data_IF_744980685430
#
_entry.id   IF_744980685430
#
_cell.length_a   1.000
_cell.length_b   1.000
_cell.length_c   1.000
_cell.angle_alpha   90.00
_cell.angle_beta   90.00
_cell.angle_gamma   90.00
#
_symmetry.space_group_name_H-M   'P 1'
#
loop_
_entity.id
_entity.type
_entity.pdbx_description
1 polymer ?
#
# COMPACT_ATOMS: atom_id res chain seq x y z
N UNK A 1 7.04 -17.49 11.77
CA UNK A 1 6.85 -16.50 10.75
C UNK A 1 5.21 -15.88 10.21
N UNK A 2 5.50 -14.10 10.33
CA UNK A 2 4.52 -13.91 10.26
C UNK A 2 3.28 -13.87 8.88
N UNK A 3 2.53 -13.99 9.26
CA UNK A 3 1.84 -14.51 7.40
C UNK A 3 1.96 -12.60 6.85
N UNK A 4 1.43 -12.80 5.80
CA UNK A 4 1.69 -11.74 4.78
C UNK A 4 0.38 -10.55 5.09
N UNK A 5 -1.20 -11.18 5.23
CA UNK A 5 -1.85 -10.40 5.38
C UNK A 5 -1.38 -9.86 7.10
N UNK A 6 -1.04 -10.56 7.65
CA UNK A 6 -0.86 -10.40 9.56
C UNK A 6 0.04 -8.96 9.11
N UNK A 7 1.02 -9.14 8.36
CA UNK A 7 1.92 -7.93 8.17
C UNK A 7 0.88 -6.87 7.79
N UNK A 8 0.71 -6.94 6.68
CA UNK A 8 -0.37 -5.42 6.13
C UNK A 8 -1.73 -5.07 6.70
N UNK A 9 -2.48 -6.04 7.67
CA UNK A 9 -2.90 -5.65 8.79
C UNK A 9 -2.75 -4.91 9.77
N UNK A 10 -1.14 -5.53 10.41
CA UNK A 10 -0.57 -4.80 11.65
C UNK A 10 0.28 -3.36 11.36
N UNK A 11 0.66 -3.17 9.92
CA UNK A 11 1.65 -1.99 9.81
C UNK A 11 0.31 -1.08 9.31
N UNK A 12 0.65 0.05 10.30
CA UNK A 12 -0.94 1.05 8.95
C UNK A 12 0.30 1.64 7.92
N UNK A 13 1.72 2.11 7.80
CA UNK A 13 2.09 2.62 6.70
C UNK A 13 2.13 2.16 5.46
N UNK A 14 2.49 0.41 5.80
CA UNK A 14 2.29 -0.18 4.93
C UNK A 14 1.28 -0.43 4.13
N UNK A 15 -0.20 -0.51 4.67
CA UNK A 15 -1.40 -0.45 3.89
C UNK A 15 -1.56 0.65 3.42
N UNK A 16 -1.42 1.52 4.16
CA UNK A 16 -1.33 3.37 3.72
C UNK A 16 -0.64 3.59 2.10
N UNK A 17 0.55 2.95 2.68
CA UNK A 17 0.96 3.13 0.85
C UNK A 17 0.46 2.14 -0.36
N UNK A 18 0.32 0.69 0.25
CA UNK A 18 -0.31 -0.05 -0.91
C UNK A 18 -1.82 0.59 -1.36
N UNK A 19 -2.76 1.10 -0.50
CA UNK A 19 -3.79 2.24 -0.82
C UNK A 19 -3.47 3.45 -1.49
N UNK A 20 -2.69 4.01 -1.40
CA UNK A 20 -2.36 5.06 -2.64
C UNK A 20 -2.22 4.47 -3.85
N UNK A 21 -1.21 3.03 -4.29
CA UNK A 21 -1.26 2.78 -5.37
C UNK A 21 -2.39 2.00 -5.83
N UNK A 22 -3.40 1.74 -5.32
CA UNK A 22 -4.65 1.47 -5.47
C UNK A 22 -5.19 2.58 -5.66
N UNK A 23 -5.48 3.50 -5.24
CA UNK A 23 -6.32 4.99 -5.52
C UNK A 23 -5.95 5.49 -6.50
N UNK A 24 -4.53 5.38 -6.98
CA UNK A 24 -4.00 6.12 -8.14
C UNK A 24 -4.09 4.89 -9.43
N UNK A 25 -4.69 3.82 -9.70
CA UNK A 25 -5.24 2.88 -10.57
C UNK A 25 -6.55 3.01 -10.61
N UNK A 26 -7.29 3.39 -9.46
CA UNK A 26 -8.87 3.58 -9.68
C UNK A 26 -9.13 5.21 -10.17
N UNK A 27 -8.15 6.18 -10.03
CA UNK A 27 -8.34 7.46 -10.51
C UNK A 27 -7.66 7.48 -12.10
N UNK A 28 -6.73 6.60 -12.72
CA UNK A 28 -6.62 6.40 -13.73
C UNK A 28 -6.66 4.79 -14.46
N UNK A 29 -7.68 4.86 -14.78
CA UNK A 29 -7.98 3.38 -15.20
C UNK A 29 -7.05 2.98 -16.54
N UNK A 30 -6.48 3.68 -17.00
CA UNK A 30 -5.82 4.13 -18.64
C UNK A 30 -4.23 3.57 -18.37
N UNK A 31 -4.16 4.15 -16.90
CA UNK A 31 -2.77 4.10 -17.03
C UNK A 31 -2.36 2.76 -16.27
N UNK A 32 -0.89 2.50 -16.89
CA UNK A 32 -0.29 1.02 -16.45
C UNK A 32 0.67 1.08 -15.22
N UNK A 33 1.27 2.38 -15.34
CA UNK A 33 2.61 2.43 -14.20
C UNK A 33 1.90 3.88 -13.85
N UNK A 34 2.60 4.24 -12.44
CA UNK A 34 2.51 5.56 -12.34
C UNK A 34 4.01 5.67 -11.20
N UNK A 35 4.68 7.34 -11.34
CA UNK A 35 5.48 7.49 -10.31
C UNK A 35 5.60 6.79 -8.54
N UNK A 36 6.83 6.37 -8.44
CA UNK A 36 7.01 6.13 -7.04
C UNK A 36 6.05 7.28 -6.00
N UNK A 37 5.49 6.64 -5.40
CA UNK A 37 5.23 7.42 -3.99
C UNK A 37 6.37 7.88 -3.03
N UNK A 38 6.81 9.41 -3.07
CA UNK A 38 7.85 10.42 -2.53
C UNK A 38 7.89 10.69 -1.60
N UNK A 39 6.65 10.68 -1.04
CA UNK A 39 5.63 11.11 0.89
C UNK A 39 4.69 10.60 1.20
N UNK A 40 4.49 9.93 1.94
CA UNK A 40 3.72 9.24 2.64
C UNK A 40 3.60 9.68 4.38
N UNK A 41 2.98 10.35 4.78
CA UNK A 41 2.29 11.05 6.33
C UNK A 41 3.78 11.72 6.30
N UNK A 42 4.56 11.35 7.71
CA UNK A 42 5.76 12.43 8.37
C UNK A 42 6.62 11.05 8.14
N UNK A 43 6.97 9.97 7.09
CA UNK A 43 7.43 9.06 6.58
C UNK A 43 9.02 9.43 6.17
N UNK A 44 10.18 9.47 6.66
CA UNK A 44 11.52 9.97 6.07
C UNK A 44 11.60 8.66 4.92
N UNK A 45 12.27 9.11 3.64
CA UNK A 45 12.89 8.42 2.35
C UNK A 45 13.40 6.89 2.55
N UNK A 46 13.60 6.34 3.91
CA UNK A 46 14.25 5.21 4.30
C UNK A 46 13.40 4.76 4.50
N UNK A 47 12.56 5.34 5.57
CA UNK A 47 11.70 4.28 6.05
C UNK A 47 10.48 3.76 4.75
N UNK A 48 9.83 4.74 4.05
CA UNK A 48 9.26 4.72 2.92
C UNK A 48 9.99 3.88 1.73
N UNK A 49 11.67 3.38 1.63
CA UNK A 49 11.66 3.04 0.93
C UNK A 49 11.83 1.18 1.32
N UNK A 50 12.12 0.96 2.32
CA UNK A 50 11.55 -0.19 3.45
C UNK A 50 9.96 -0.46 2.72
N UNK A 51 9.45 0.24 2.86
CA UNK A 51 7.73 -0.06 2.72
C UNK A 51 8.10 -0.68 1.09
N UNK A 52 8.46 0.09 0.18
CA UNK A 52 8.17 -0.59 -1.42
C UNK A 52 8.82 -1.42 -1.17
N UNK A 53 9.78 -1.67 -0.41
CA UNK A 53 11.00 -3.23 -0.34
C UNK A 53 9.68 -4.64 -0.09
N UNK A 54 9.07 -3.85 0.55
CA UNK A 54 8.07 -5.16 1.22
C UNK A 54 6.84 -5.78 0.73
N UNK A 55 6.10 -4.16 0.13
CA UNK A 55 5.39 -4.70 -0.47
C UNK A 55 5.95 -5.19 -2.10
N UNK A 56 6.97 -5.38 -3.12
CA UNK A 56 7.83 -5.61 -3.65
C UNK A 56 7.70 -7.22 -3.65
N UNK A 57 8.55 -7.46 -2.13
CA UNK A 57 8.96 -8.85 -1.80
C UNK A 57 7.70 -9.28 -1.63
N UNK A 58 6.74 -8.70 -1.23
CA UNK A 58 5.04 -9.86 -1.38
C UNK A 58 4.46 -9.96 -2.59
N UNK A 59 4.86 -9.25 -3.57
CA UNK A 59 4.27 -9.13 -5.25
C UNK A 59 3.25 -8.24 -5.35
N UNK A 60 2.82 -7.42 -3.76
CA UNK A 60 1.64 -6.67 -3.94
C UNK A 60 1.80 -5.24 -4.99
N UNK A 61 2.92 -5.16 -4.99
CA UNK A 61 3.34 -4.22 -6.32
C UNK A 61 3.96 -4.67 -7.31
N UNK A 62 4.27 -4.54 -8.33
CA UNK A 62 5.18 -4.24 -9.22
C UNK A 62 6.07 -3.31 -9.20
N UNK A 63 7.67 -3.17 -10.09
CA UNK A 63 8.36 -2.25 -10.61
C UNK A 63 8.70 -2.80 -12.07
N UNK A 64 8.91 -1.46 -12.63
CA UNK A 64 10.07 -1.24 -13.87
C UNK A 64 11.47 -0.24 -13.82
N UNK A 65 12.35 -1.17 -14.15
CA UNK A 65 13.37 -0.11 -14.83
C UNK A 65 13.28 -0.30 -16.09
N UNK A 66 13.27 1.42 -16.42
CA UNK A 66 13.46 1.80 -17.90
C UNK A 66 14.31 3.00 -17.95
N UNK A 67 14.41 3.22 -19.38
CA UNK A 67 14.92 4.42 -19.00
C UNK A 67 14.63 6.25 -19.02
N UNK A 68 13.31 6.10 -19.42
CA UNK A 68 12.80 7.29 -19.03
C UNK A 68 12.44 7.29 -17.35
N UNK A 69 12.60 6.53 -16.54
CA UNK A 69 11.99 6.43 -15.28
C UNK A 69 13.46 7.74 -14.30
N UNK A 70 13.93 8.42 -15.20
CA UNK A 70 15.29 8.95 -14.43
C UNK A 70 15.49 10.38 -15.04
N UNK A 71 14.92 10.84 -16.06
CA UNK A 71 14.49 11.62 -16.72
C UNK A 71 14.57 13.21 -15.68
N UNK A 72 13.57 12.73 -14.50
CA UNK A 72 13.58 13.47 -14.26
C UNK A 72 14.37 13.57 -12.29
N UNK A 73 15.33 15.11 -11.79
CA UNK A 73 15.73 14.50 -10.73
C UNK A 73 14.74 14.69 -9.61
N UNK A 74 14.48 13.44 -8.80
CA UNK A 74 14.10 13.50 -7.39
C UNK A 74 12.70 13.20 -7.30
N UNK A 75 12.29 12.78 -8.96
CA UNK A 75 11.46 11.85 -9.23
C UNK A 75 11.38 10.13 -9.66
N UNK A 76 10.92 9.50 -9.82
CA UNK A 76 10.83 8.07 -10.28
C UNK A 76 9.69 8.11 -11.13
N UNK A 77 9.66 7.93 -12.66
CA UNK A 77 8.39 8.11 -13.23
C UNK A 77 7.96 7.09 -13.64
N UNK A 78 6.99 6.49 -13.99
CA UNK A 78 5.84 5.97 -14.49
C UNK A 78 6.81 4.30 -13.74
N UNK A 79 6.94 3.80 -12.51
CA UNK A 79 7.67 2.62 -12.20
C UNK A 79 6.92 1.78 -11.24
N UNK A 80 6.38 2.02 -11.42
CA UNK A 80 5.12 1.09 -10.18
C UNK A 80 3.62 1.35 -10.33
N UNK A 81 3.37 0.11 -10.49
CA UNK A 81 2.23 -0.50 -10.03
C UNK A 81 1.57 -1.50 -9.14
N UNK A 82 0.12 -1.80 -8.46
CA UNK A 82 -0.53 -2.39 -7.86
C UNK A 82 -0.48 -3.56 -8.82
N UNK A 83 -0.85 -5.07 -8.18
CA UNK A 83 -1.06 -6.55 -8.72
C UNK A 83 -2.48 -6.74 -8.50
N UNK A 84 -2.71 -7.49 -8.61
CA UNK A 84 -3.93 -8.43 -8.84
C UNK A 84 -3.83 -8.89 -7.06
N UNK A 85 -2.86 -9.45 -6.91
CA UNK A 85 -2.03 -10.22 -5.13
C UNK A 85 -2.72 -8.61 -4.53
N UNK A 86 -2.03 -7.17 -4.55
CA UNK A 86 -2.26 -6.37 -4.00
C UNK A 86 -3.46 -5.90 -3.39
N UNK A 87 -4.28 -6.16 -4.79
CA UNK A 87 -5.72 -5.17 -4.66
C UNK A 87 -6.55 -6.24 -3.95
N UNK A 88 -6.45 -7.54 -3.76
CA UNK A 88 -6.73 -8.84 -3.21
C UNK A 88 -6.56 -8.65 -1.73
N UNK A 89 -5.16 -8.11 -1.20
CA UNK A 89 -4.84 -8.37 -0.07
C UNK A 89 -5.42 -6.93 0.54
N UNK A 90 -5.12 -5.93 -0.02
CA UNK A 90 -5.93 -4.79 0.35
C UNK A 90 -7.42 -4.67 1.01
N UNK A 91 -8.30 -5.50 0.05
CA UNK A 91 -9.87 -5.92 0.52
C UNK A 91 -9.72 -6.49 1.68
N UNK A 92 -9.33 -7.49 1.59
CA UNK A 92 -9.40 -8.51 2.72
C UNK A 92 -8.81 -7.97 3.93
N UNK A 93 -7.84 -7.18 3.96
CA UNK A 93 -7.58 -6.84 5.29
C UNK A 93 -8.91 -5.14 5.71
N UNK A 94 -9.31 -4.90 4.54
CA UNK A 94 -10.32 -3.79 4.90
C UNK A 94 -11.70 -4.41 5.24
N UNK A 95 -12.06 -5.95 4.31
CA UNK A 95 -13.20 -6.08 5.42
C UNK A 95 -13.05 -6.85 6.62
N UNK A 96 -12.01 -7.33 7.42
CA UNK A 96 -11.70 -7.49 8.49
C UNK A 96 -11.88 -6.68 9.43
N UNK A 97 -10.90 -5.71 8.94
CA UNK A 97 -11.41 -4.68 10.24
C UNK A 97 -12.61 -3.95 10.53
N UNK A 98 -13.88 -3.93 9.13
CA UNK A 98 -15.13 -3.92 9.71
C UNK A 98 -15.94 -4.89 10.70
N UNK A 99 -15.36 -5.65 11.02
CA UNK A 99 -16.01 -7.31 11.07
C UNK A 99 -15.69 -7.43 12.86
N UNK A 100 -15.13 -6.37 13.30
CA UNK A 100 -14.86 -6.21 14.80
C UNK A 100 -15.70 -5.57 15.59
N UNK A 101 -16.51 -5.98 16.01
CA UNK A 101 -17.51 -5.16 16.87
C UNK A 101 -17.35 -4.48 18.05
N UNK A 102 -16.99 -3.21 18.25
CA UNK A 102 -17.27 -2.34 19.09
C UNK A 102 -18.10 -3.10 20.21
N UNK A 103 -16.90 -3.78 21.51
CA UNK A 103 -18.00 -4.41 22.40
C UNK A 103 -17.09 -3.20 23.53
N UNK A 104 -18.04 -2.47 23.66
CA UNK A 104 -18.40 -1.56 24.59
C UNK A 104 -19.29 -0.25 24.26
N UNK A 105 -20.79 -0.38 25.21
CA UNK A 105 -20.87 -0.79 26.21
C UNK A 105 -22.46 -1.35 26.29
N UNK A 106 -22.34 -2.79 27.07
CA UNK A 106 -23.09 -3.78 27.52
C UNK A 106 -22.76 -3.49 29.35
N UNK A 107 -23.29 -2.32 29.50
CA UNK A 107 -23.57 -1.70 31.16
C UNK A 107 -24.60 -0.41 31.48
N UNK A 108 -25.93 -0.41 30.66
CA UNK A 108 -26.36 0.59 30.80
C UNK A 108 -27.74 -0.15 31.49
N UNK A 109 -27.31 -1.10 32.94
CA UNK A 109 -28.47 -1.32 34.17
C UNK A 109 -28.19 -1.29 35.29
N UNK A 110 -27.92 0.04 36.13
CA UNK A 110 -28.44 0.00 37.47
C UNK A 110 -28.60 0.93 37.58
#
# INVERSE_FOLDING_TARGET
MRSALTLLRDDLDLRQLLAEYKARKDRDKNAEWFDRVMALGDLDQRALSKLHGLLLAQGWIDTRIASDVFDEPGRLANCYRITSDGNRALTWVTDIAEDEPEMAEASAWD
#
